data_IF_831104607825
#
_entry.id   IF_831104607825
#
_cell.length_a   1.000
_cell.length_b   1.000
_cell.length_c   1.000
_cell.angle_alpha   90.00
_cell.angle_beta   90.00
_cell.angle_gamma   90.00
#
_symmetry.space_group_name_H-M   'P 1'
#
loop_
_entity.id
_entity.type
_entity.pdbx_description
1 polymer ?
#
# COMPACT_ATOMS: atom_id res chain seq x y z
N UNK A 1 0.08 -2.15 5.39
CA UNK A 1 1.39 -1.22 5.79
C UNK A 1 1.76 -0.48 5.14
N UNK A 2 1.97 0.75 5.83
CA UNK A 2 2.72 1.99 5.50
C UNK A 2 3.81 2.40 5.56
N UNK A 3 4.86 3.27 4.81
CA UNK A 3 6.17 3.85 5.20
C UNK A 3 5.99 5.47 4.92
N UNK A 4 6.47 6.13 5.52
CA UNK A 4 6.62 7.67 5.18
C UNK A 4 7.80 7.71 3.80
N UNK A 5 7.30 8.55 3.13
CA UNK A 5 8.38 9.10 2.44
C UNK A 5 8.45 10.52 1.73
N UNK A 6 9.25 11.07 1.34
CA UNK A 6 8.89 12.54 0.42
C UNK A 6 7.96 12.74 -0.51
N UNK A 7 7.74 13.94 -0.26
CA UNK A 7 6.62 14.05 -0.83
C UNK A 7 6.07 13.86 -2.28
N UNK A 8 4.76 13.30 -2.90
CA UNK A 8 4.60 13.08 -3.95
C UNK A 8 2.75 13.24 -4.80
N UNK A 9 2.77 13.75 -5.51
CA UNK A 9 1.13 14.44 -5.75
C UNK A 9 0.38 13.02 -6.13
N UNK A 10 -0.84 13.58 -6.35
CA UNK A 10 -1.73 12.68 -6.86
C UNK A 10 -2.08 12.35 -7.98
N UNK A 11 -2.02 11.30 -8.70
CA UNK A 11 -2.04 10.87 -10.15
C UNK A 11 -3.17 10.67 -10.45
N UNK A 12 -3.29 10.65 -11.66
CA UNK A 12 -4.76 10.68 -12.80
C UNK A 12 -5.47 9.85 -13.01
N UNK A 13 -4.61 8.51 -12.44
CA UNK A 13 -5.16 6.83 -12.32
C UNK A 13 -4.94 6.71 -11.28
N UNK A 14 -4.61 7.64 -10.30
CA UNK A 14 -5.03 6.76 -8.37
C UNK A 14 -6.14 6.08 -8.40
N UNK A 15 -6.16 5.08 -7.82
CA UNK A 15 -7.28 4.02 -7.98
C UNK A 15 -7.74 4.19 -6.07
N UNK A 16 -9.00 3.87 -6.20
CA UNK A 16 -9.94 3.87 -5.05
C UNK A 16 -9.69 2.38 -4.64
N UNK A 17 -9.69 1.16 -5.19
CA UNK A 17 -9.74 -0.39 -4.99
C UNK A 17 -8.24 -1.07 -5.75
N UNK A 18 -7.67 -0.98 -5.16
CA UNK A 18 -6.28 -2.22 -5.54
C UNK A 18 -6.16 -3.68 -5.33
N UNK A 19 -5.52 -4.10 -5.89
CA UNK A 19 -5.71 -5.50 -6.01
C UNK A 19 -4.22 -5.93 -5.00
N UNK A 20 -4.41 -7.50 -4.55
CA UNK A 20 -3.24 -8.11 -3.61
C UNK A 20 -2.33 -8.45 -4.00
N UNK A 21 -0.97 -7.53 -3.48
CA UNK A 21 0.33 -7.26 -4.24
C UNK A 21 0.55 -5.99 -4.94
N UNK A 22 -0.49 -5.53 -4.82
CA UNK A 22 -0.33 -3.60 -5.36
C UNK A 22 1.08 -3.43 -4.53
N UNK A 23 1.89 -2.26 -5.02
CA UNK A 23 2.94 -1.42 -4.11
C UNK A 23 2.05 0.17 -4.43
N UNK A 24 2.00 1.45 -4.08
CA UNK A 24 1.33 2.26 -4.31
C UNK A 24 1.85 3.36 -3.15
N UNK A 25 1.48 4.61 -3.30
CA UNK A 25 1.89 5.78 -2.69
C UNK A 25 0.33 6.64 -2.27
N UNK A 26 0.29 7.02 -1.33
CA UNK A 26 -0.73 7.75 0.02
C UNK A 26 -0.46 8.72 0.03
N UNK A 27 -0.83 9.78 -0.98
CA UNK A 27 -0.31 11.05 -1.28
C UNK A 27 -0.94 11.59 -0.03
N UNK A 28 -2.60 11.50 0.85
CA UNK A 28 -2.98 12.31 1.89
C UNK A 28 -2.45 11.84 3.50
N UNK A 29 -1.52 10.51 3.16
CA UNK A 29 -0.75 10.33 4.40
C UNK A 29 0.70 10.70 4.10
N UNK A 30 1.52 11.12 3.03
CA UNK A 30 2.70 10.63 2.50
C UNK A 30 3.13 9.55 3.15
N UNK A 31 2.48 8.32 2.25
CA UNK A 31 2.93 6.62 2.60
C UNK A 31 3.16 5.92 1.66
N UNK A 32 4.36 5.36 1.68
CA UNK A 32 4.33 4.27 1.28
C UNK A 32 3.52 2.98 1.50
N UNK A 33 2.48 2.29 0.78
CA UNK A 33 1.48 1.30 0.94
C UNK A 33 1.95 0.17 0.33
N UNK A 34 1.69 -0.90 1.37
CA UNK A 34 1.81 -2.14 0.78
C UNK A 34 0.93 -2.97 1.40
N UNK A 35 -0.23 -3.39 -0.23
CA UNK A 35 -1.49 -3.81 -0.17
C UNK A 35 -1.39 -5.47 -0.13
N UNK A 36 -1.78 -6.18 1.44
CA UNK A 36 -1.68 -7.79 1.34
C UNK A 36 -2.91 -8.14 1.80
N UNK A 37 -4.21 -7.72 1.80
CA UNK A 37 -5.31 -8.13 2.48
C UNK A 37 -6.48 -6.62 2.41
N UNK A 38 -7.21 -6.92 2.72
CA UNK A 38 -8.53 -6.12 2.89
C UNK A 38 -8.00 -4.94 4.12
N UNK A 39 -8.94 -3.76 4.19
CA UNK A 39 -8.55 -2.55 5.27
C UNK A 39 -9.69 -2.65 5.80
N UNK A 40 -9.68 -1.73 7.31
CA UNK A 40 -11.43 -2.00 7.77
C UNK A 40 -11.99 -1.30 6.79
N UNK A 41 -11.98 -0.70 6.18
CA UNK A 41 -13.49 0.56 5.20
C UNK A 41 -13.50 -0.29 3.92
N UNK A 42 -12.63 -1.64 3.66
CA UNK A 42 -13.18 -2.26 2.05
C UNK A 42 -14.38 -2.93 2.36
N UNK A 43 -15.31 -3.51 1.15
CA UNK A 43 -16.38 -3.98 0.89
C UNK A 43 -16.30 -5.44 0.11
N UNK A 44 -17.09 -6.11 0.61
CA UNK A 44 -17.18 -7.19 0.22
C UNK A 44 -15.51 -8.40 0.11
N UNK A 45 -14.94 -8.33 -0.88
CA UNK A 45 -13.62 -9.07 -1.07
C UNK A 45 -12.96 -8.06 -1.61
N UNK A 46 -12.94 -7.13 -2.14
CA UNK A 46 -12.12 -5.97 -2.62
C UNK A 46 -11.15 -5.59 -1.57
N UNK A 47 -10.36 -4.54 -1.96
CA UNK A 47 -8.85 -3.99 -0.78
C UNK A 47 -9.29 -2.67 -0.79
N UNK A 48 -9.54 -1.70 0.15
CA UNK A 48 -9.91 -0.24 -0.21
C UNK A 48 -8.97 0.71 0.64
N UNK A 49 -7.88 1.42 0.38
CA UNK A 49 -6.99 2.16 1.13
C UNK A 49 -7.98 3.51 1.49
N UNK A 50 -7.70 3.95 2.14
CA UNK A 50 -8.49 5.01 2.79
C UNK A 50 -9.01 6.40 2.03
N UNK A 51 -7.68 6.51 1.26
CA UNK A 51 -8.43 7.48 -0.11
C UNK A 51 -7.56 6.58 -1.42
N UNK A 52 -7.94 7.78 -2.11
CA UNK A 52 -6.78 6.93 -3.75
C UNK A 52 -5.71 7.20 -3.57
N UNK A 53 -4.94 6.20 -4.16
CA UNK A 53 -3.01 5.58 -4.10
C UNK A 53 -2.49 5.39 -5.41
N UNK A 54 -1.56 6.38 -5.58
CA UNK A 54 -1.23 6.07 -6.62
C UNK A 54 -0.04 4.19 -6.93
N UNK A 55 -0.89 3.63 -7.91
CA UNK A 55 -0.12 2.05 -7.96
C UNK A 55 1.33 2.34 -8.81
N UNK A 56 2.36 1.83 -8.03
CA UNK A 56 3.02 1.74 -9.49
C UNK A 56 4.06 0.73 -9.25
N UNK A 57 3.44 -0.11 -8.76
CA UNK A 57 4.55 -1.78 -8.67
C UNK A 57 3.50 -2.63 -7.69
N UNK A 58 4.09 -3.83 -8.48
CA UNK A 58 3.89 -5.29 -7.49
C UNK A 58 4.74 -6.01 -6.51
N UNK A 59 4.49 -6.78 -5.75
CA UNK A 59 4.94 -8.19 -5.33
C UNK A 59 5.19 -8.82 -6.21
N UNK A 60 6.27 -9.53 -6.28
CA UNK A 60 6.74 -10.79 -7.33
C UNK A 60 7.03 -12.13 -6.32
N UNK A 61 7.15 -11.87 -4.65
CA UNK A 61 7.43 -12.85 -3.89
C UNK A 61 6.30 -13.18 -3.25
N UNK A 62 6.41 -13.92 -2.11
CA UNK A 62 5.24 -14.58 -1.40
C UNK A 62 5.38 -13.51 -0.53
N UNK A 63 3.87 -12.86 -0.44
CA UNK A 63 3.71 -12.01 0.47
C UNK A 63 2.87 -12.19 1.94
N UNK A 64 3.05 -13.54 1.63
CA UNK A 64 1.97 -13.79 3.23
C UNK A 64 3.02 -13.75 4.14
N UNK A 65 4.46 -13.52 3.91
CA UNK A 65 5.22 -13.27 4.90
C UNK A 65 4.96 -11.68 5.53
N UNK A 66 4.49 -10.79 4.95
CA UNK A 66 3.92 -9.46 5.54
C UNK A 66 2.97 -9.25 6.17
N UNK A 67 2.13 -10.79 6.53
CA UNK A 67 1.18 -11.27 7.64
C UNK A 67 1.96 -10.91 9.02
N UNK A 68 3.17 -11.34 9.29
CA UNK A 68 3.70 -11.83 10.14
C UNK A 68 4.56 -10.02 10.84
N UNK A 69 4.50 -9.27 10.41
CA UNK A 69 5.01 -7.96 10.48
C UNK A 69 4.63 -7.02 11.03
N UNK A 70 5.07 -6.49 12.81
CA UNK A 70 4.42 -6.09 13.30
C UNK A 70 4.59 -4.71 13.24
N UNK A 71 3.27 -4.13 14.08
CA UNK A 71 3.61 -2.11 13.49
C UNK A 71 4.87 -1.87 14.26
N UNK A 72 5.70 -0.76 14.03
CA UNK A 72 7.03 -0.41 14.27
C UNK A 72 8.11 -1.21 14.17
N UNK A 73 8.29 -2.34 13.25
CA UNK A 73 9.19 -2.97 12.51
C UNK A 73 10.22 -2.13 11.52
N UNK A 74 11.22 -2.00 11.84
CA UNK A 74 11.98 -1.54 10.98
C UNK A 74 12.29 -1.47 9.05
N UNK A 75 12.22 -1.23 8.48
CA UNK A 75 12.28 -1.69 6.83
C UNK A 75 13.34 -0.93 6.59
N UNK A 76 14.36 -1.80 5.59
CA UNK A 76 14.99 -1.01 4.66
C UNK A 76 14.90 -1.15 3.53
N UNK A 77 15.55 -0.15 2.62
CA UNK A 77 14.67 -0.19 1.26
C UNK A 77 16.09 -0.22 0.27
N UNK A 78 16.17 -1.04 -0.48
CA UNK A 78 17.50 -1.21 -1.25
C UNK A 78 17.10 -1.24 -2.86
N UNK A 79 17.78 -0.73 -4.11
CA UNK A 79 17.54 -0.40 -5.27
C UNK A 79 18.37 -1.93 -5.50
#
# INVERSE_FOLDING_TARGET
MFLKLDNYDKEKDAKEIVEKGDLGYWPSGNAFCIFFGPTPISKNNEIRPASKVNVFGQIISDIKILKNIEVGSKISVFK
#
